data_IF_145633672880
#
_entry.id   IF_145633672880
#
_cell.length_a   1.000
_cell.length_b   1.000
_cell.length_c   1.000
_cell.angle_alpha   90.00
_cell.angle_beta   90.00
_cell.angle_gamma   90.00
#
_symmetry.space_group_name_H-M   'P 1'
#
loop_
_entity.id
_entity.type
_entity.pdbx_description
1 polymer ?
#
# COMPACT_ATOMS: atom_id res chain seq x y z
N UNK A 1 15.83 19.83 5.71
CA UNK A 1 15.61 18.45 6.16
C UNK A 1 14.61 17.94 6.51
N UNK A 2 13.95 17.19 5.78
CA UNK A 2 12.60 16.35 6.26
C UNK A 2 13.02 15.35 6.95
N UNK A 3 12.11 14.64 8.09
CA UNK A 3 12.53 14.07 9.09
C UNK A 3 12.48 12.76 8.28
N UNK A 4 13.40 11.79 8.56
CA UNK A 4 13.73 10.09 7.77
C UNK A 4 12.61 9.51 9.04
N UNK A 5 11.50 9.34 8.22
CA UNK A 5 11.09 8.43 8.81
C UNK A 5 9.75 7.96 7.41
N UNK A 6 9.41 7.72 6.31
CA UNK A 6 8.74 7.25 5.87
C UNK A 6 9.49 6.05 5.28
N UNK A 7 9.01 5.20 5.13
CA UNK A 7 9.09 4.02 4.54
C UNK A 7 8.63 3.87 2.72
N UNK A 8 9.27 3.69 1.91
CA UNK A 8 8.44 4.16 0.93
C UNK A 8 8.19 2.20 0.22
N UNK A 9 6.76 2.20 0.60
CA UNK A 9 5.99 1.18 0.28
C UNK A 9 5.73 0.52 -1.16
N UNK A 10 5.25 1.37 -1.97
CA UNK A 10 5.07 1.15 -3.32
C UNK A 10 5.03 2.12 -4.15
N UNK A 11 5.92 2.33 -5.12
CA UNK A 11 6.12 3.60 -6.00
C UNK A 11 5.48 3.20 -7.39
N UNK A 12 4.74 3.93 -7.97
CA UNK A 12 4.06 3.83 -9.36
C UNK A 12 4.30 4.95 -9.80
N UNK A 13 5.21 5.16 -11.54
CA UNK A 13 5.50 6.47 -12.08
C UNK A 13 5.24 6.16 -13.21
N UNK A 14 4.58 7.47 -14.36
CA UNK A 14 5.08 7.27 -15.42
C UNK A 14 4.21 5.56 -16.58
N UNK A 15 3.19 5.24 -15.72
CA UNK A 15 2.40 3.97 -15.78
C UNK A 15 3.54 3.19 -15.57
N UNK A 16 4.55 3.06 -14.80
CA UNK A 16 4.99 1.71 -14.17
C UNK A 16 5.49 1.72 -12.89
N UNK A 17 5.73 0.37 -12.14
CA UNK A 17 6.35 0.00 -11.12
C UNK A 17 7.61 0.17 -10.93
N UNK A 18 8.00 1.00 -9.61
CA UNK A 18 9.50 1.69 -9.76
C UNK A 18 9.47 0.79 -8.29
N UNK A 19 10.35 -0.60 -8.81
CA UNK A 19 10.65 -1.42 -7.58
C UNK A 19 12.37 -1.40 -7.02
N UNK A 20 12.94 -0.18 -7.31
CA UNK A 20 13.92 -0.17 -6.88
C UNK A 20 14.01 1.58 -6.67
N UNK A 21 13.07 1.88 -5.92
CA UNK A 21 12.65 3.26 -5.51
C UNK A 21 11.99 2.63 -3.89
N UNK A 22 11.07 1.48 -3.60
CA UNK A 22 10.74 0.78 -2.67
C UNK A 22 11.73 0.54 -1.88
N UNK A 23 11.04 0.62 -0.09
CA UNK A 23 12.29 0.13 0.93
C UNK A 23 12.28 -1.08 0.94
N UNK A 24 13.28 -2.11 1.04
CA UNK A 24 13.79 -3.11 1.28
C UNK A 24 12.79 -4.22 1.90
N UNK A 25 12.13 -3.79 2.89
CA UNK A 25 11.15 -4.81 3.56
C UNK A 25 9.76 -4.59 2.56
N UNK A 26 10.04 -4.19 1.47
CA UNK A 26 8.54 -4.02 0.94
C UNK A 26 8.56 -4.69 -0.39
N UNK A 27 9.56 -4.76 -0.92
CA UNK A 27 10.21 -5.18 -2.17
C UNK A 27 9.23 -6.70 -2.63
N UNK A 28 8.80 -6.84 -4.09
CA UNK A 28 8.38 -7.50 -4.24
C UNK A 28 7.12 -8.30 -3.44
N UNK A 29 6.79 -7.53 -2.46
CA UNK A 29 5.58 -8.07 -1.55
C UNK A 29 4.37 -6.99 -2.20
N UNK A 30 4.75 -6.26 -2.91
CA UNK A 30 3.32 -5.16 -2.87
C UNK A 30 3.60 -5.10 -4.45
N UNK A 31 1.54 -5.16 -5.28
CA UNK A 31 1.52 -5.17 -6.55
C UNK A 31 -0.45 -4.14 -6.41
N UNK A 32 -0.15 -3.62 -7.43
CA UNK A 32 -1.15 -2.93 -7.44
C UNK A 32 -2.45 -2.93 -8.61
N UNK A 33 -3.61 -2.88 -8.86
CA UNK A 33 -4.67 -3.38 -9.70
C UNK A 33 -4.05 -2.88 -10.93
N UNK A 34 -4.25 -3.66 -12.23
CA UNK A 34 -4.04 -3.41 -13.54
C UNK A 34 -3.92 -1.68 -13.80
N UNK A 35 -3.94 -0.67 -14.46
CA UNK A 35 -3.84 0.71 -14.93
C UNK A 35 -4.73 1.75 -14.01
N UNK A 36 -4.20 1.90 -12.92
CA UNK A 36 -4.88 2.37 -11.22
C UNK A 36 -5.04 3.98 -12.04
N UNK A 37 -4.45 4.54 -12.78
CA UNK A 37 -4.56 5.50 -13.00
C UNK A 37 -5.80 6.31 -14.02
N UNK A 38 -6.30 5.15 -14.71
CA UNK A 38 -6.88 4.82 -15.72
C UNK A 38 -8.61 4.39 -14.97
N UNK A 39 -8.14 3.62 -14.20
CA UNK A 39 -9.43 2.83 -13.70
C UNK A 39 -9.64 4.21 -12.20
N UNK A 40 -8.92 4.75 -12.14
CA UNK A 40 -8.76 5.68 -10.80
C UNK A 40 -8.72 4.63 -9.26
N UNK A 41 -8.63 3.27 -9.27
CA UNK A 41 -8.88 2.34 -8.50
C UNK A 41 -7.21 2.44 -7.63
N UNK A 42 -6.52 2.49 -7.19
CA UNK A 42 -5.42 2.84 -6.35
C UNK A 42 -4.71 2.32 -5.29
N UNK A 43 -5.95 0.69 -5.04
CA UNK A 43 -5.40 -0.21 -4.13
C UNK A 43 -4.44 -1.57 -4.40
N UNK A 44 -3.50 -0.96 -3.22
CA UNK A 44 -2.37 -1.96 -2.95
C UNK A 44 -2.89 -2.96 -2.20
N UNK A 45 -2.27 -4.16 -2.57
CA UNK A 45 -2.04 -5.26 -1.83
C UNK A 45 -0.85 -5.83 -0.98
N UNK A 46 -0.14 -5.77 -0.02
CA UNK A 46 0.98 -5.94 0.49
C UNK A 46 0.54 -7.49 1.03
N UNK A 47 1.58 -8.56 0.87
CA UNK A 47 1.85 -9.75 0.58
C UNK A 47 3.05 -10.79 0.59
N UNK A 48 3.64 -11.80 1.55
CA UNK A 48 2.98 -11.74 2.55
C UNK A 48 3.05 -10.70 3.75
N UNK A 49 2.19 -11.06 4.56
CA UNK A 49 1.59 -10.21 5.57
C UNK A 49 2.67 -10.48 6.92
N UNK A 50 3.79 -9.30 7.54
CA UNK A 50 4.25 -9.36 8.81
C UNK A 50 3.69 -8.94 10.07
N UNK A 51 3.85 -9.43 11.08
CA UNK A 51 3.24 -8.76 12.42
C UNK A 51 3.88 -7.09 12.65
N UNK A 52 4.91 -7.20 11.97
CA UNK A 52 5.63 -5.80 11.45
C UNK A 52 5.49 -4.35 10.82
N UNK A 53 3.95 -4.95 9.83
CA UNK A 53 3.37 -4.27 8.94
C UNK A 53 2.47 -3.18 9.32
N UNK A 54 2.28 -4.01 11.07
CA UNK A 54 0.97 -3.04 11.47
C UNK A 54 1.67 -1.18 11.66
N UNK A 55 0.54 -0.40 11.02
CA UNK A 55 1.12 1.13 10.93
C UNK A 55 0.63 1.89 10.53
N UNK A 56 0.36 2.94 10.31
CA UNK A 56 -0.52 4.29 9.05
C UNK A 56 0.37 4.14 8.35
N UNK A 57 -0.10 4.02 6.76
CA UNK A 57 -0.42 3.70 5.73
C UNK A 57 -0.67 5.05 4.93
N UNK A 58 0.29 5.94 4.11
CA UNK A 58 -0.33 6.72 3.51
C UNK A 58 0.01 7.00 2.41
N UNK A 59 -1.03 6.96 1.40
CA UNK A 59 -1.45 6.58 -0.17
C UNK A 59 -1.14 8.29 -0.40
N UNK A 60 0.03 8.38 -1.52
CA UNK A 60 0.34 10.43 -1.84
C UNK A 60 -0.16 9.92 -3.11
N UNK A 61 -0.65 10.89 -4.02
CA UNK A 61 -0.81 11.20 -5.21
C UNK A 61 -0.40 12.41 -5.60
N UNK A 62 0.12 12.59 -6.78
CA UNK A 62 0.15 13.88 -7.46
C UNK A 62 -0.39 14.17 -8.46
N UNK A 63 -0.98 14.96 -8.36
CA UNK A 63 -2.16 15.40 -10.23
C UNK A 63 -1.04 16.26 -10.78
N UNK A 64 -1.35 16.20 -12.72
CA UNK A 64 -0.44 16.69 -13.23
C UNK A 64 -0.12 18.53 -13.37
N UNK A 65 -1.07 19.44 -12.71
CA UNK A 65 -0.58 20.41 -11.97
C UNK A 65 0.50 20.66 -10.49
N UNK A 66 0.80 19.35 -10.14
CA UNK A 66 1.84 19.14 -8.78
C UNK A 66 1.07 19.13 -7.50
N UNK A 67 -0.24 19.47 -7.68
CA UNK A 67 -1.11 19.40 -6.33
C UNK A 67 -1.33 17.89 -5.63
N UNK A 68 -0.61 17.97 -4.16
CA UNK A 68 -0.64 16.73 -3.81
C UNK A 68 -2.27 16.21 -3.02
N UNK A 69 -2.44 14.79 -3.03
CA UNK A 69 -3.30 14.70 -2.43
C UNK A 69 -2.97 13.17 -1.68
N UNK A 70 -3.17 13.22 -0.41
CA UNK A 70 -3.14 12.26 0.63
C UNK A 70 -4.29 11.53 1.40
N UNK A 71 -4.37 10.31 1.77
CA UNK A 71 -4.96 9.67 2.40
C UNK A 71 -4.48 8.21 3.32
N UNK A 72 -4.47 8.09 4.80
CA UNK A 72 -3.85 7.60 5.21
C UNK A 72 -5.05 6.80 5.71
N UNK A 73 -4.65 5.52 5.99
CA UNK A 73 -5.68 4.21 6.51
C UNK A 73 -4.48 3.38 7.44
N UNK A 74 -4.79 2.99 8.61
CA UNK A 74 -4.06 2.35 9.77
C UNK A 74 -4.33 0.45 9.54
N UNK A 75 -3.31 0.31 9.31
CA UNK A 75 -3.35 -1.85 9.18
C UNK A 75 -2.20 -2.12 10.57
N UNK A 76 -3.45 -3.09 10.93
CA UNK A 76 -3.52 -3.58 12.28
C UNK A 76 -2.92 -5.52 11.89
N UNK A 77 -2.07 -6.28 11.63
CA UNK A 77 -1.62 -7.22 11.53
C UNK A 77 -1.30 -7.97 12.80
N UNK A 78 -2.58 -8.43 13.51
CA UNK A 78 -2.36 -9.44 14.57
C UNK A 78 -2.46 -10.79 14.22
N UNK A 79 -1.86 -11.47 15.28
CA UNK A 79 -1.29 -12.59 14.81
C UNK A 79 -2.12 -13.58 16.19
N UNK A 80 -3.00 -14.36 15.90
CA UNK A 80 -3.65 -15.79 16.19
C UNK A 80 -3.58 -16.65 15.64
N UNK A 81 -2.65 -17.31 15.73
CA UNK A 81 -2.63 -18.62 14.75
C UNK A 81 -2.94 -19.84 15.76
N UNK A 82 -3.95 -20.33 16.02
CA UNK A 82 -3.99 -21.84 16.34
C UNK A 82 -5.46 -22.81 15.78
N UNK A 83 -5.95 -22.17 14.89
CA UNK A 83 -6.66 -22.95 13.93
C UNK A 83 -7.85 -22.25 13.01
N UNK A 84 -8.40 -20.79 12.65
CA UNK A 84 -9.23 -20.09 12.03
C UNK A 84 -9.11 -20.04 10.87
N UNK A 85 -9.96 -20.81 9.50
CA UNK A 85 -10.27 -20.24 8.26
C UNK A 85 -11.27 -19.07 8.60
N UNK A 86 -10.63 -17.80 7.66
CA UNK A 86 -11.79 -16.64 8.31
C UNK A 86 -11.64 -16.20 6.31
N UNK A 87 -13.20 -16.40 6.13
CA UNK A 87 -13.26 -15.95 4.33
C UNK A 87 -14.04 -14.65 4.92
N UNK A 88 -13.73 -13.75 4.10
CA UNK A 88 -13.72 -12.09 4.22
C UNK A 88 -14.78 -11.73 2.81
N UNK A 89 -16.57 -11.45 3.49
CA UNK A 89 -17.02 -10.93 2.61
C UNK A 89 -17.07 -9.75 2.49
N UNK A 90 -17.27 -8.52 1.79
CA UNK A 90 -17.78 -7.51 2.07
C UNK A 90 -19.28 -7.40 1.55
N UNK A 91 -20.03 -6.53 3.10
CA UNK A 91 -21.46 -6.37 2.53
C UNK A 91 -21.64 -5.30 2.22
N UNK A 92 -22.06 -5.10 0.81
CA UNK A 92 -22.78 -3.70 0.05
C UNK A 92 -23.66 -2.92 1.14
N UNK A 93 -23.89 -1.74 0.82
CA UNK A 93 -24.78 -1.30 0.48
C UNK A 93 -24.82 -0.01 0.02
#
# INVERSE_FOLDING_TARGET
MEDSNYMEVHVFESGKDKPDEQDQSYRGRTEMKKDPLRTGDLSLTLKPLHLTDSGVYTCTVYNKDGHKLQKSVTLIVSGECNSCLSTVGILHE
#
